data_IF_315827261776
#
_entry.id   IF_315827261776
#
_cell.length_a   1.000
_cell.length_b   1.000
_cell.length_c   1.000
_cell.angle_alpha   90.00
_cell.angle_beta   90.00
_cell.angle_gamma   90.00
#
_symmetry.space_group_name_H-M   'P 1'
#
loop_
_entity.id
_entity.type
_entity.pdbx_description
1 polymer ?
#
# COMPACT_ATOMS: atom_id res chain seq x y z
N UNK A 1 -5.65 -11.03 -17.99
CA UNK A 1 -5.41 -11.12 -16.23
C UNK A 1 -6.41 -9.54 -15.71
N UNK A 2 -6.89 -9.67 -14.76
CA UNK A 2 -7.81 -8.64 -14.13
C UNK A 2 -6.61 -8.05 -12.97
N UNK A 3 -6.28 -6.98 -13.38
CA UNK A 3 -5.75 -6.38 -12.21
C UNK A 3 -6.36 -6.07 -10.74
N UNK A 4 -6.84 -6.86 -9.64
CA UNK A 4 -7.30 -6.09 -8.87
C UNK A 4 -6.69 -4.82 -8.37
N UNK A 5 -7.48 -3.81 -9.12
CA UNK A 5 -7.12 -2.24 -8.49
C UNK A 5 -7.85 -2.23 -6.97
N UNK A 6 -7.00 -1.89 -6.18
CA UNK A 6 -7.17 -1.69 -4.23
C UNK A 6 -7.25 -0.11 -4.60
N UNK A 7 -8.71 0.28 -3.90
CA UNK A 7 -8.82 1.59 -4.01
C UNK A 7 -8.41 1.62 -2.51
N UNK A 8 -7.98 3.16 -1.59
CA UNK A 8 -7.88 3.55 -0.84
C UNK A 8 -8.55 5.00 -0.34
N UNK A 9 -9.24 5.02 0.38
CA UNK A 9 -10.40 6.34 0.54
C UNK A 9 -8.72 7.14 1.43
N UNK A 10 -8.46 8.30 1.27
CA UNK A 10 -7.79 9.09 1.92
C UNK A 10 -8.74 10.69 1.94
N UNK A 11 -8.65 11.11 3.04
CA UNK A 11 -9.24 12.53 2.99
C UNK A 11 -10.83 12.92 2.25
N UNK A 12 -11.35 11.22 2.07
CA UNK A 12 -12.99 11.11 1.14
C UNK A 12 -12.47 11.35 -0.08
N UNK A 13 -11.11 11.25 -0.75
CA UNK A 13 -10.98 11.18 -2.37
C UNK A 13 -10.92 9.22 -1.94
N UNK A 14 -10.95 8.71 -3.45
CA UNK A 14 -10.71 7.61 -3.39
C UNK A 14 -9.36 7.99 -4.28
N UNK A 15 -8.32 7.06 -4.28
CA UNK A 15 -6.82 6.73 -4.69
C UNK A 15 -6.64 5.13 -4.97
N UNK A 16 -6.02 5.25 -6.51
CA UNK A 16 -5.81 3.82 -7.06
C UNK A 16 -4.20 3.77 -5.97
N UNK A 17 -4.52 2.35 -4.85
CA UNK A 17 -3.69 1.68 -3.99
C UNK A 17 -2.98 0.54 -5.08
N UNK A 18 -1.84 0.11 -5.40
CA UNK A 18 -1.35 -1.25 -5.41
C UNK A 18 -0.05 -1.52 -5.27
N UNK A 19 -0.22 -2.63 -4.37
CA UNK A 19 1.27 -3.41 -4.23
C UNK A 19 1.44 -3.99 -5.76
N UNK A 20 2.64 -3.02 -5.97
CA UNK A 20 3.45 -3.38 -6.83
C UNK A 20 5.21 -3.88 -5.74
N UNK A 21 5.95 -4.38 -7.23
CA UNK A 21 7.22 -4.56 -6.84
C UNK A 21 8.15 -2.87 -6.70
N UNK A 22 7.74 -2.23 -7.45
CA UNK A 22 8.55 -0.91 -6.96
C UNK A 22 7.78 -0.24 -5.56
N UNK A 23 6.81 -0.42 -5.23
CA UNK A 23 6.14 -0.13 -3.99
C UNK A 23 6.81 -0.60 -2.40
N UNK A 24 6.98 -2.14 -2.70
CA UNK A 24 7.90 -2.50 -1.92
C UNK A 24 9.03 -2.48 -1.95
N UNK A 25 9.92 -2.21 -2.72
CA UNK A 25 11.53 -1.64 -2.96
C UNK A 25 11.52 -0.84 -2.44
N UNK A 26 10.35 0.65 -2.47
CA UNK A 26 10.49 2.01 -1.95
C UNK A 26 10.24 1.81 -0.42
N UNK A 27 9.43 0.60 0.15
CA UNK A 27 9.30 0.79 1.57
C UNK A 27 10.70 0.03 2.15
N UNK A 28 11.03 -1.00 1.14
CA UNK A 28 12.40 -1.87 1.89
C UNK A 28 13.84 -0.97 1.92
N UNK A 29 14.08 0.18 1.02
CA UNK A 29 15.00 1.75 1.10
C UNK A 29 14.43 2.03 2.04
N UNK A 30 13.76 2.78 2.46
CA UNK A 30 13.47 3.63 3.21
C UNK A 30 12.71 3.09 4.61
N UNK A 31 12.48 2.07 5.27
CA UNK A 31 12.56 1.43 6.79
C UNK A 31 13.57 0.41 6.29
N UNK A 32 14.68 0.02 5.74
CA UNK A 32 15.35 -1.47 5.95
C UNK A 32 15.18 -2.42 5.85
N UNK A 33 13.34 -2.45 5.87
CA UNK A 33 12.74 -4.03 6.23
C UNK A 33 12.41 -4.74 5.08
N UNK A 34 12.26 -5.61 5.23
CA UNK A 34 10.94 -6.23 4.31
C UNK A 34 9.36 -6.26 4.64
N UNK A 35 8.57 -5.43 3.80
CA UNK A 35 7.14 -5.97 3.84
C UNK A 35 6.76 -7.15 4.65
N UNK A 36 7.44 -8.11 4.53
CA UNK A 36 6.89 -9.28 5.46
C UNK A 36 7.11 -9.44 7.00
N UNK A 37 8.30 -8.36 6.93
CA UNK A 37 8.48 -8.06 8.36
C UNK A 37 7.67 -6.63 8.87
N UNK A 38 6.75 -5.95 8.18
CA UNK A 38 6.46 -5.05 8.76
C UNK A 38 4.83 -5.13 9.62
N UNK A 39 4.67 -4.85 11.17
CA UNK A 39 4.37 -5.42 12.06
C UNK A 39 2.76 -4.49 12.21
N UNK A 40 1.60 -4.96 12.07
CA UNK A 40 0.20 -4.50 12.12
C UNK A 40 0.26 -3.43 13.12
N UNK A 41 1.10 -3.51 14.52
CA UNK A 41 1.33 -2.53 15.42
C UNK A 41 2.07 -1.51 15.36
N UNK A 42 2.93 -1.39 14.17
CA UNK A 42 3.91 -0.05 13.49
C UNK A 42 3.18 0.80 12.89
N UNK A 43 2.06 1.42 13.32
CA UNK A 43 1.41 2.17 12.24
C UNK A 43 2.01 3.24 11.50
N UNK A 44 3.31 3.76 12.07
CA UNK A 44 4.14 4.47 10.92
C UNK A 44 4.52 3.73 9.73
N UNK A 45 5.10 2.66 9.95
CA UNK A 45 5.94 2.02 9.28
C UNK A 45 4.47 1.30 8.39
N UNK A 46 3.06 0.80 8.57
CA UNK A 46 2.00 0.80 7.81
C UNK A 46 1.71 1.99 6.91
N UNK A 47 1.70 2.66 7.73
CA UNK A 47 1.11 4.43 6.57
C UNK A 47 1.87 4.70 5.43
N UNK A 48 3.31 4.47 5.64
CA UNK A 48 4.36 4.84 5.00
C UNK A 48 4.61 3.66 4.06
N UNK A 49 4.13 2.44 4.09
CA UNK A 49 4.00 1.05 3.21
C UNK A 49 2.83 1.64 1.73
N UNK A 50 1.93 1.91 2.86
CA UNK A 50 0.25 2.18 1.92
C UNK A 50 0.81 3.58 1.22
N UNK A 51 0.97 4.43 1.58
CA UNK A 51 2.24 5.44 0.66
C UNK A 51 3.06 5.43 -0.33
N UNK A 52 3.51 4.34 -0.16
CA UNK A 52 4.40 3.90 -1.34
C UNK A 52 3.58 3.32 -2.37
N UNK A 53 2.80 2.47 -1.63
CA UNK A 53 1.61 1.52 -2.33
C UNK A 53 0.60 2.76 -3.76
N UNK A 54 0.05 3.82 -3.06
CA UNK A 54 -0.73 4.97 -3.83
C UNK A 54 0.31 5.65 -4.59
N UNK A 55 1.44 6.43 -4.45
CA UNK A 55 2.60 6.84 -4.90
C UNK A 55 2.82 5.92 -6.04
N UNK A 56 3.12 4.72 -6.05
CA UNK A 56 3.49 4.00 -7.17
C UNK A 56 2.19 3.39 -8.06
N UNK A 57 1.07 3.38 -7.87
CA UNK A 57 0.16 3.30 -8.18
C UNK A 57 -0.45 4.46 -9.33
N UNK A 58 -0.38 5.67 -8.16
CA UNK A 58 -0.74 6.90 -9.34
C UNK A 58 0.53 7.18 -10.32
N UNK A 59 1.54 7.40 -10.05
CA UNK A 59 2.57 6.75 -11.08
C UNK A 59 2.86 6.09 -12.35
N UNK A 60 2.00 5.11 -12.19
CA UNK A 60 1.67 4.17 -13.17
C UNK A 60 -0.32 3.95 -13.68
N UNK A 61 -0.54 4.70 -13.15
CA UNK A 61 -1.91 5.42 -13.80
C UNK A 61 -1.75 7.02 -14.23
N UNK A 62 -1.12 7.62 -14.05
CA UNK A 62 -0.76 8.83 -14.69
C UNK A 62 -2.11 10.14 -13.91
N UNK A 63 -2.34 9.49 -12.36
CA UNK A 63 -2.54 10.08 -11.73
C UNK A 63 -2.19 11.33 -10.59
N UNK A 64 -2.63 12.37 -11.18
CA UNK A 64 -1.62 13.67 -9.91
C UNK A 64 -1.79 13.50 -8.44
N UNK A 65 -0.73 12.76 -7.36
CA UNK A 65 -0.69 12.85 -6.39
C UNK A 65 0.63 13.75 -5.63
N UNK A 66 0.47 14.66 -5.31
CA UNK A 66 0.83 15.57 -4.81
C UNK A 66 0.80 15.90 -3.08
N UNK A 67 0.13 14.86 -2.70
CA UNK A 67 0.02 15.07 -0.79
C UNK A 67 1.71 14.29 -0.59
N UNK A 68 1.60 14.90 0.29
CA UNK A 68 2.63 14.75 1.23
C UNK A 68 2.62 13.80 1.87
N UNK A 69 3.53 12.73 2.91
CA UNK A 69 3.44 11.84 3.69
C UNK A 69 2.79 12.23 5.03
N UNK A 70 2.55 13.10 5.60
CA UNK A 70 2.20 14.01 7.02
C UNK A 70 0.55 14.41 6.83
N UNK A 71 0.06 14.99 5.01
CA UNK A 71 -1.40 15.26 4.78
C UNK A 71 -1.86 13.88 4.72
N UNK A 72 -1.07 12.81 4.04
CA UNK A 72 -2.16 11.35 3.97
C UNK A 72 -2.24 11.06 5.21
N UNK A 73 -0.83 10.88 6.53
CA UNK A 73 -1.78 10.49 7.27
C UNK A 73 -2.43 10.81 7.91
N UNK A 74 -2.49 11.91 8.51
CA UNK A 74 -3.57 13.17 8.80
C UNK A 74 -5.01 12.46 8.00
N UNK A 75 -5.23 12.39 6.62
CA UNK A 75 -6.04 12.35 5.95
C UNK A 75 -6.61 10.50 6.17
N UNK A 76 -5.90 9.70 6.75
CA UNK A 76 -6.01 8.01 6.21
C UNK A 76 -6.59 7.60 8.38
N UNK A 77 -7.90 7.05 7.46
CA UNK A 77 -8.83 7.14 8.78
C UNK A 77 -8.31 5.21 9.10
N UNK A 78 -7.97 5.25 9.98
CA UNK A 78 -7.93 3.55 10.52
C UNK A 78 -8.86 2.53 9.93
N UNK A 79 -10.01 3.21 9.54
CA UNK A 79 -11.31 1.85 8.80
C UNK A 79 -10.61 1.50 7.57
N UNK A 80 -10.17 3.01 6.97
CA UNK A 80 -9.52 2.44 5.41
C UNK A 80 -8.65 1.73 5.52
N UNK A 81 -7.51 1.98 6.51
CA UNK A 81 -6.41 0.67 7.09
C UNK A 81 -6.84 -0.65 6.82
N UNK A 82 -7.77 -0.49 7.49
CA UNK A 82 -8.26 -1.68 7.80
C UNK A 82 -8.39 -2.36 6.73
N UNK A 83 -9.77 -1.99 6.47
CA UNK A 83 -10.23 -2.22 4.70
C UNK A 83 -9.59 -2.66 3.70
N UNK A 84 -8.12 -1.82 3.34
CA UNK A 84 -6.79 -2.45 2.77
C UNK A 84 -6.18 -3.39 3.07
N UNK A 85 -5.57 -3.82 3.90
CA UNK A 85 -5.25 -4.59 4.75
C UNK A 85 -6.20 -6.06 4.77
N UNK A 86 -7.52 -5.94 5.15
CA UNK A 86 -8.37 -6.85 4.21
C UNK A 86 -8.34 -7.54 3.24
N UNK A 87 -8.00 -6.85 2.21
CA UNK A 87 -8.09 -6.34 0.97
C UNK A 87 -6.75 -7.21 -0.01
N UNK A 88 -5.63 -6.49 0.97
CA UNK A 88 -3.98 -7.30 0.61
C UNK A 88 -3.79 -8.64 1.28
N UNK A 89 -4.20 -9.01 2.26
CA UNK A 89 -4.01 -9.97 2.94
C UNK A 89 -4.75 -10.59 2.15
N UNK A 90 -6.02 -10.58 1.53
CA UNK A 90 -6.70 -11.78 1.15
C UNK A 90 -6.25 -11.92 -0.82
N UNK A 91 -5.52 -10.66 -1.00
CA UNK A 91 -4.39 -11.28 -2.20
C UNK A 91 -2.62 -11.40 -1.83
N UNK A 92 -2.37 -11.44 -0.66
CA UNK A 92 -1.52 -12.29 -0.40
C UNK A 92 -1.80 -13.66 -0.40
N UNK A 93 -2.57 -14.12 0.36
CA UNK A 93 -3.04 -15.85 0.34
C UNK A 93 -3.33 -16.38 -1.30
N UNK A 94 -3.00 -15.28 -1.96
CA UNK A 94 -3.19 -15.87 -3.92
C UNK A 94 -2.02 -15.55 -4.28
N UNK A 95 -1.12 -15.08 -3.33
CA UNK A 95 0.64 -14.56 -3.84
C UNK A 95 1.32 -15.41 -3.69
N UNK A 96 1.27 -16.18 -2.60
CA UNK A 96 1.87 -17.96 -1.94
C UNK A 96 2.10 -18.45 -3.55
N UNK A 97 2.83 -18.00 -4.83
CA UNK A 97 2.96 -19.06 -5.17
C UNK A 97 3.96 -19.70 -4.78
N UNK A 98 3.69 -21.26 -4.32
CA UNK A 98 4.54 -22.46 -3.60
C UNK A 98 6.00 -22.16 -4.41
N UNK A 99 6.94 -22.37 -4.01
CA UNK A 99 8.27 -22.29 -4.62
C UNK A 99 7.88 -23.94 -5.13
N UNK A 100 7.75 -24.04 -6.12
CA UNK A 100 7.68 -25.65 -6.69
C UNK A 100 9.30 -26.06 -6.64
N UNK A 101 9.01 -27.52 -6.36
CA UNK A 101 10.37 -28.27 -6.13
C UNK A 101 11.22 -28.40 -8.20
#
# INVERSE_FOLDING_TARGET
>A
MKKQILKLTVGGKEYPCRVTMGAMMRFKHMVGKDVSELKQTDIRELVQFIYCCVQSACKADDVTFEMDFETFADSLEPDSLNTFYAQVGDAEKKTTVKPLP
#
